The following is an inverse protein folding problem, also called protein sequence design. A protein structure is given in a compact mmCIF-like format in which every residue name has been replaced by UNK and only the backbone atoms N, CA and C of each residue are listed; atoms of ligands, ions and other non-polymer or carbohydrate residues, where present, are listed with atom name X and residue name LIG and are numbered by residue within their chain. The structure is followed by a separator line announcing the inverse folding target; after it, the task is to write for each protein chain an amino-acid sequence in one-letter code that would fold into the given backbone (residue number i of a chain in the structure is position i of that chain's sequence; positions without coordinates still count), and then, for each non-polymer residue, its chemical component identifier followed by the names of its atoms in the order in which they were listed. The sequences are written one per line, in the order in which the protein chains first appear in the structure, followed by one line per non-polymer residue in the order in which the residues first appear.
data_IF_892509380113
#
_entry.id   IF_892509380113
#
_cell.length_a   1.000
_cell.length_b   1.000
_cell.length_c   1.000
_cell.angle_alpha   90.00
_cell.angle_beta   90.00
_cell.angle_gamma   90.00
#
_symmetry.space_group_name_H-M   'P 1'
#
loop_
_entity.id
_entity.type
_entity.pdbx_description
1 polymer ?
#
# COMPACT_ATOMS: atom_id res chain seq x y z
N UNK A 1 -30.47 -15.28 -6.19
CA UNK A 1 -30.47 -15.60 -5.28
C UNK A 1 -30.25 -14.11 -4.37
N UNK A 2 -31.41 -13.52 -4.07
CA UNK A 2 -30.84 -11.96 -3.46
C UNK A 2 -30.06 -12.24 -2.12
N UNK A 3 -29.70 -13.09 -1.39
CA UNK A 3 -28.48 -13.48 -0.37
C UNK A 3 -27.84 -14.50 -0.58
N UNK A 4 -26.10 -13.94 -0.62
CA UNK A 4 -24.85 -14.77 -0.22
C UNK A 4 -23.84 -14.67 0.49
N UNK A 5 -23.84 -15.78 1.59
CA UNK A 5 -23.10 -16.30 2.52
C UNK A 5 -21.39 -16.19 2.16
N UNK A 6 -20.53 -15.86 2.30
CA UNK A 6 -18.85 -16.14 1.80
C UNK A 6 -18.33 -16.08 2.69
N UNK A 7 -17.31 -17.13 2.89
CA UNK A 7 -16.36 -17.62 3.99
C UNK A 7 -15.17 -18.00 3.15
N UNK A 8 -13.85 -17.08 2.98
CA UNK A 8 -12.34 -17.21 2.62
C UNK A 8 -11.48 -17.55 3.57
N UNK A 9 -11.04 -18.86 3.73
CA UNK A 9 -9.91 -19.33 4.70
C UNK A 9 -8.40 -19.16 3.65
N UNK A 10 -7.69 -18.80 4.53
CA UNK A 10 -6.32 -18.78 4.15
C UNK A 10 -5.56 -19.91 4.78
N UNK A 11 -4.80 -21.10 4.55
CA UNK A 11 -4.06 -22.22 5.01
C UNK A 11 -2.80 -21.54 4.50
N UNK A 12 -2.13 -21.02 4.79
CA UNK A 12 -0.86 -20.89 5.17
C UNK A 12 0.32 -20.16 5.72
N UNK A 13 1.64 -19.18 5.46
CA UNK A 13 2.45 -18.38 6.11
C UNK A 13 3.87 -19.77 7.41
N UNK A 14 3.97 -21.11 6.20
CA UNK A 14 4.46 -21.61 6.59
C UNK A 14 6.10 -21.75 6.63
N UNK A 15 7.18 -21.60 7.25
CA UNK A 15 8.54 -21.65 6.76
C UNK A 15 8.49 -22.67 7.42
N UNK A 16 9.28 -24.05 6.13
CA UNK A 16 9.46 -25.61 6.35
C UNK A 16 10.77 -25.26 7.40
N UNK A 17 10.57 -26.33 8.59
CA UNK A 17 11.42 -26.31 9.67
C UNK A 17 11.26 -25.19 10.63
N UNK A 18 10.49 -24.45 10.66
CA UNK A 18 9.77 -23.66 11.85
C UNK A 18 8.86 -24.12 12.90
N UNK A 19 9.48 -24.81 13.89
CA UNK A 19 8.32 -25.59 14.98
C UNK A 19 7.40 -24.30 15.37
N UNK A 20 7.53 -23.24 15.34
CA UNK A 20 6.61 -22.09 16.20
C UNK A 20 5.42 -22.08 15.04
N UNK A 21 6.13 -22.20 13.85
CA UNK A 21 4.84 -22.45 12.64
C UNK A 21 4.12 -23.86 12.34
N UNK A 22 4.27 -24.91 13.21
CA UNK A 22 3.83 -26.21 12.69
C UNK A 22 4.53 -26.79 11.29
N UNK A 23 5.42 -26.52 11.45
CA UNK A 23 6.09 -26.48 9.70
C UNK A 23 7.59 -26.98 10.05
N UNK A 24 8.13 -27.67 11.48
CA UNK A 24 9.09 -28.35 11.78
C UNK A 24 8.71 -30.52 11.87
N UNK A 25 10.06 -31.04 11.78
CA UNK A 25 9.65 -32.51 11.87
C UNK A 25 8.89 -32.23 13.45
N UNK A 26 7.51 -33.27 13.45
CA UNK A 26 7.28 -33.81 14.50
C UNK A 26 5.95 -32.47 15.23
N UNK A 27 5.75 -31.73 13.86
CA UNK A 27 4.81 -30.50 14.56
C UNK A 27 3.97 -30.68 13.36
N UNK A 28 2.78 -30.54 13.83
CA UNK A 28 1.24 -30.22 13.30
C UNK A 28 1.14 -28.97 12.40
N UNK A 29 0.63 -28.34 11.38
CA UNK A 29 0.30 -27.32 11.20
C UNK A 29 -0.63 -26.52 11.94
N UNK A 30 -0.29 -24.83 12.03
CA UNK A 30 -1.19 -24.11 13.35
C UNK A 30 -2.01 -23.43 12.41
N UNK A 31 -1.83 -23.13 11.60
CA UNK A 31 -2.66 -21.69 10.48
C UNK A 31 -3.91 -21.75 9.72
N UNK A 32 -4.76 -22.00 10.14
CA UNK A 32 -5.66 -21.71 9.57
C UNK A 32 -6.76 -19.98 10.15
N UNK A 33 -6.42 -19.06 9.08
CA UNK A 33 -7.01 -17.85 9.18
C UNK A 33 -8.94 -17.54 8.24
N UNK A 34 -9.57 -17.02 8.91
CA UNK A 34 -10.63 -16.44 8.01
C UNK A 34 -10.23 -15.13 7.46
N UNK A 35 -10.00 -15.11 6.21
CA UNK A 35 -9.71 -13.40 5.49
C UNK A 35 -10.66 -12.86 4.96
N UNK A 36 -11.80 -13.72 4.26
CA UNK A 36 -13.11 -13.07 4.10
C UNK A 36 -14.32 -13.33 5.18
N UNK A 37 -14.92 -12.71 5.49
CA UNK A 37 -16.32 -13.67 6.32
C UNK A 37 -17.41 -12.36 5.80
N UNK A 38 -18.22 -12.39 4.80
CA UNK A 38 -19.24 -11.44 4.78
C UNK A 38 -20.54 -12.08 3.90
N UNK A 39 -21.53 -10.79 4.14
CA UNK A 39 -22.79 -11.54 3.66
C UNK A 39 -23.20 -10.70 2.53
N UNK A 40 -23.06 -10.53 0.91
CA UNK A 40 -24.00 -10.12 0.02
C UNK A 40 -25.00 -9.99 0.15
N UNK A 41 -25.70 -8.94 0.33
CA UNK A 41 -27.23 -8.85 -0.14
C UNK A 41 -28.02 -7.72 -1.59
N UNK A 42 -28.13 -8.32 -2.62
CA UNK A 42 -28.79 -7.40 -3.68
C UNK A 42 -30.91 -7.03 -3.12
N UNK A 43 -30.64 -5.99 -2.91
CA UNK A 43 -31.90 -5.22 -2.63
C UNK A 43 -32.83 -6.00 -3.54
N UNK A 44 -34.11 -6.41 -3.07
CA UNK A 44 -35.30 -6.89 -4.17
C UNK A 44 -35.49 -5.45 -4.99
N UNK A 45 -35.79 -6.25 -6.36
CA UNK A 45 -35.97 -5.48 -7.14
C UNK A 45 -35.16 -3.66 -7.68
N UNK A 46 -33.73 -3.92 -7.60
CA UNK A 46 -33.35 -2.90 -7.42
C UNK A 46 -31.81 -3.67 -8.09
N UNK A 47 -30.65 -2.60 -8.25
CA UNK A 47 -29.26 -2.93 -8.89
C UNK A 47 -28.24 -2.67 -7.41
N UNK A 48 -29.17 -2.33 -6.37
CA UNK A 48 -28.53 -1.98 -4.82
C UNK A 48 -28.01 -3.23 -4.62
N UNK A 49 -26.47 -3.44 -4.52
CA UNK A 49 -25.87 -4.37 -3.42
C UNK A 49 -25.18 -4.08 -2.24
N UNK A 50 -25.43 -4.46 -1.14
CA UNK A 50 -24.85 -4.25 0.41
C UNK A 50 -24.46 -5.51 0.49
N UNK A 51 -22.98 -5.18 0.96
CA UNK A 51 -21.73 -5.96 1.47
C UNK A 51 -21.31 -6.08 2.90
N UNK A 52 -21.56 -6.65 4.18
CA UNK A 52 -21.43 -6.34 4.90
C UNK A 52 -20.51 -7.56 5.91
N UNK A 53 -19.79 -7.25 6.64
CA UNK A 53 -18.36 -8.35 7.03
C UNK A 53 -17.13 -7.75 6.67
N UNK A 54 -16.19 -8.66 6.69
CA UNK A 54 -15.15 -8.64 7.04
C UNK A 54 -14.66 -8.94 5.57
N UNK A 55 -14.25 -7.81 4.51
CA UNK A 55 -13.96 -8.01 3.56
C UNK A 55 -12.85 -6.78 2.93
N UNK A 56 -12.16 -7.26 1.67
CA UNK A 56 -11.08 -6.42 0.72
C UNK A 56 -11.72 -4.76 0.88
N UNK A 57 -10.92 -3.63 0.67
CA UNK A 57 -10.64 -2.75 0.53
C UNK A 57 -9.73 -2.02 0.05
N UNK A 58 -10.16 -1.41 -0.99
CA UNK A 58 -8.91 -0.63 -2.07
C UNK A 58 -9.18 0.38 -2.55
N UNK A 59 -8.61 1.62 -2.70
CA UNK A 59 -8.45 2.25 -3.91
C UNK A 59 -8.51 2.65 -5.26
N UNK A 60 -9.23 3.22 -5.87
CA UNK A 60 -9.20 3.08 -7.22
C UNK A 60 -7.70 3.01 -7.99
N UNK A 61 -7.14 2.35 -8.78
CA UNK A 61 -5.51 2.61 -9.22
C UNK A 61 -6.07 1.92 -11.18
N UNK A 62 -4.91 2.39 -11.81
CA UNK A 62 -4.89 1.85 -12.77
C UNK A 62 -3.74 2.04 -13.66
N UNK A 63 -2.38 2.87 -13.17
CA UNK A 63 -1.25 2.97 -13.30
C UNK A 63 -0.48 1.21 -13.14
N UNK A 64 -1.09 0.61 -12.31
CA UNK A 64 -0.65 -0.61 -11.89
C UNK A 64 0.56 -0.52 -11.04
N UNK A 65 0.75 0.43 -10.29
CA UNK A 65 1.27 0.71 -9.08
C UNK A 65 1.23 0.15 -7.81
N UNK A 66 -0.44 -0.20 -7.73
CA UNK A 66 -1.01 -0.79 -6.42
C UNK A 66 -1.89 0.57 -5.83
N UNK A 67 -2.08 0.24 -4.29
CA UNK A 67 -2.87 1.52 -3.82
C UNK A 67 -1.81 2.03 -2.56
N UNK A 68 -1.11 3.47 -2.70
CA UNK A 68 -0.53 4.06 -1.74
C UNK A 68 -0.90 4.56 -0.79
N UNK A 69 -2.42 4.28 -0.63
CA UNK A 69 -3.02 4.62 0.65
C UNK A 69 -3.54 3.54 1.58
N UNK A 70 -4.51 2.99 0.86
CA UNK A 70 -5.12 1.84 1.32
C UNK A 70 -5.44 0.30 -0.01
N UNK A 71 -5.00 -0.29 0.82
CA UNK A 71 -5.55 -2.19 0.06
C UNK A 71 -5.01 -3.27 1.18
N UNK A 72 -6.49 -3.43 1.66
CA UNK A 72 -6.44 -3.96 2.96
C UNK A 72 -7.81 -4.48 3.30
N UNK A 73 -7.80 -5.87 4.33
CA UNK A 73 -9.04 -6.63 4.89
C UNK A 73 -9.69 -5.91 5.71
N UNK A 74 -10.67 -5.50 5.84
CA UNK A 74 -10.87 -4.96 7.29
C UNK A 74 -12.88 -4.87 7.00
N UNK A 75 -13.55 -5.04 8.40
CA UNK A 75 -14.58 -5.08 9.06
C UNK A 75 -15.98 -3.59 8.38
N UNK A 76 -16.98 -3.76 7.76
CA UNK A 76 -17.74 -2.75 7.43
C UNK A 76 -18.83 -3.19 6.51
N UNK A 77 -19.40 -2.03 5.94
CA UNK A 77 -20.65 -2.33 4.86
C UNK A 77 -19.74 -1.38 3.83
N UNK A 78 -19.92 -2.13 2.34
CA UNK A 78 -20.20 -1.71 1.26
C UNK A 78 -21.63 -1.32 0.54
N UNK A 79 -21.84 -0.48 0.11
CA UNK A 79 -23.04 -0.07 -0.65
C UNK A 79 -22.69 0.24 -1.88
N UNK A 80 -22.97 -0.75 -3.11
CA UNK A 80 -22.97 -0.42 -4.60
C UNK A 80 -24.19 -0.12 -5.36
N UNK A 81 -24.10 0.94 -6.72
CA UNK A 81 -25.05 0.87 -7.14
C UNK A 81 -24.84 1.09 -8.65
N UNK A 82 -25.71 0.55 -9.85
CA UNK A 82 -24.88 0.61 -10.93
C UNK A 82 -26.26 1.34 -11.80
N UNK A 83 -25.90 2.99 -11.97
CA UNK A 83 -27.33 3.96 -12.36
C UNK A 83 -27.65 3.59 -13.62
N UNK A 84 -26.94 3.88 -14.19
CA UNK A 84 -26.35 3.63 -15.99
C UNK A 84 -25.48 2.62 -16.31
N UNK A 85 -25.26 1.89 -18.01
CA UNK A 85 -24.42 0.71 -18.09
C UNK A 85 -22.96 1.83 -17.84
N UNK A 86 -22.81 3.06 -17.51
CA UNK A 86 -21.53 3.83 -17.55
C UNK A 86 -21.06 4.97 -16.48
N UNK A 87 -22.51 4.54 -15.28
CA UNK A 87 -22.07 5.16 -13.97
C UNK A 87 -22.28 4.32 -13.07
N UNK A 88 -21.19 4.05 -12.38
CA UNK A 88 -21.60 2.95 -10.69
C UNK A 88 -21.23 4.14 -9.64
N UNK A 89 -21.41 3.50 -8.34
CA UNK A 89 -21.46 4.34 -7.14
C UNK A 89 -20.76 3.37 -6.48
N UNK A 90 -19.83 3.16 -4.91
CA UNK A 90 -19.44 2.32 -4.03
C UNK A 90 -19.17 3.04 -2.87
N UNK A 91 -20.19 3.04 -1.95
CA UNK A 91 -20.13 3.75 -0.64
C UNK A 91 -19.23 3.21 0.38
N UNK A 92 -18.49 2.98 1.06
CA UNK A 92 -18.44 2.03 2.06
C UNK A 92 -18.24 2.87 3.04
N UNK A 93 -18.18 2.15 4.50
CA UNK A 93 -17.95 2.62 5.66
C UNK A 93 -16.86 1.68 6.28
N UNK A 94 -15.81 1.49 6.68
CA UNK A 94 -14.60 0.83 7.28
C UNK A 94 -14.40 0.84 8.47
N UNK A 95 -14.36 0.24 9.51
CA UNK A 95 -13.81 0.22 10.96
C UNK A 95 -12.42 -0.20 10.64
N UNK A 96 -11.22 0.56 10.82
CA UNK A 96 -10.37 0.03 10.78
C UNK A 96 -9.53 -0.14 12.54
N UNK A 97 -9.61 0.91 13.79
CA UNK A 97 -9.68 0.56 14.78
C UNK A 97 -10.52 0.50 16.04
N UNK A 98 -10.91 -0.19 17.12
CA UNK A 98 -11.93 0.31 17.63
C UNK A 98 -11.22 -0.59 19.35
N UNK A 99 -11.34 0.13 20.42
CA UNK A 99 -11.20 -0.24 22.05
C UNK A 99 -9.58 -0.79 21.92
N UNK A 100 -8.55 -0.02 21.61
CA UNK A 100 -7.18 -0.51 21.70
C UNK A 100 -6.75 -0.65 23.07
N UNK A 101 -7.60 -0.37 23.89
CA UNK A 101 -6.95 -0.13 25.62
C UNK A 101 -7.42 -1.33 25.84
N UNK A 102 -6.20 -2.22 26.40
CA UNK A 102 -5.81 -3.50 26.41
C UNK A 102 -6.63 -4.11 28.30
N UNK A 103 -7.04 -2.27 29.26
CA UNK A 103 -7.53 -2.92 30.48
C UNK A 103 -8.81 -2.60 30.12
N UNK A 104 -9.58 -2.68 28.93
CA UNK A 104 -11.12 -2.50 28.68
C UNK A 104 -12.52 -1.63 29.47
N UNK A 105 -11.44 -0.67 30.29
CA UNK A 105 -12.12 0.16 31.83
C UNK A 105 -12.70 1.28 31.09
N UNK A 106 -12.79 1.93 29.74
CA UNK A 106 -13.46 2.79 29.28
C UNK A 106 -13.54 2.67 27.83
N UNK A 107 -14.78 2.49 27.50
CA UNK A 107 -15.61 2.43 26.03
C UNK A 107 -15.49 4.05 25.79
N UNK A 108 -14.38 4.62 25.63
CA UNK A 108 -14.32 6.24 24.95
C UNK A 108 -13.93 5.93 23.81
N UNK A 109 -14.49 6.43 22.83
CA UNK A 109 -13.86 6.88 21.41
C UNK A 109 -13.25 7.41 21.07
N UNK A 110 -12.41 7.33 21.95
CA UNK A 110 -10.72 8.17 21.45
C UNK A 110 -9.93 7.44 21.21
N UNK A 111 -10.41 6.20 20.83
CA UNK A 111 -9.33 4.88 20.64
C UNK A 111 -10.18 4.38 18.98
N UNK A 112 -10.70 5.01 18.65
CA UNK A 112 -11.51 4.73 17.32
C UNK A 112 -10.86 5.42 15.90
N UNK A 113 -11.03 4.32 15.22
CA UNK A 113 -10.44 4.55 13.62
C UNK A 113 -11.63 4.63 12.78
N UNK A 114 -12.11 5.74 12.26
CA UNK A 114 -13.57 4.65 11.29
C UNK A 114 -12.93 5.88 10.12
N UNK A 115 -13.40 5.25 8.73
CA UNK A 115 -13.18 5.25 7.21
C UNK A 115 -14.77 5.51 6.83
N UNK A 116 -15.28 6.65 6.17
CA UNK A 116 -16.46 6.36 4.77
C UNK A 116 -15.59 6.97 3.26
N UNK A 117 -16.14 6.30 2.56
CA UNK A 117 -15.35 6.34 1.04
C UNK A 117 -16.55 6.15 -0.05
N UNK A 118 -16.31 7.07 -0.94
CA UNK A 118 -17.15 6.62 -1.92
C UNK A 118 -16.00 6.83 -2.86
N UNK A 119 -16.55 5.91 -4.28
CA UNK A 119 -15.92 6.09 -5.54
C UNK A 119 -17.23 5.67 -6.83
N UNK A 120 -16.25 6.49 -7.89
CA UNK A 120 -17.79 6.43 -8.51
C UNK A 120 -17.09 6.28 -9.74
N UNK A 121 -17.34 4.88 -10.49
CA UNK A 121 -16.46 4.44 -11.47
C UNK A 121 -17.46 4.53 -13.21
N UNK A 122 -16.77 5.52 -13.78
CA UNK A 122 -17.58 5.96 -14.79
C UNK A 122 -16.48 5.06 -16.35
N UNK A 123 -17.51 4.33 -16.90
CA UNK A 123 -16.90 3.57 -17.87
C UNK A 123 -17.54 4.13 -19.54
N UNK A 124 -16.74 4.21 -20.01
CA UNK A 124 -17.04 4.54 -21.68
C UNK A 124 -16.27 3.63 -22.56
N UNK A 125 -16.50 3.72 -23.57
CA UNK A 125 -15.45 3.08 -25.06
C UNK A 125 -14.14 3.13 -24.66
N UNK A 126 -13.24 2.45 -24.46
CA UNK A 126 -11.61 2.94 -24.45
C UNK A 126 -11.40 3.63 -23.19
N UNK A 127 -12.32 4.08 -22.50
CA UNK A 127 -12.30 5.45 -21.70
C UNK A 127 -12.78 4.95 -20.53
N UNK A 128 -12.23 4.72 -18.70
CA UNK A 128 -12.07 4.19 -17.38
C UNK A 128 -12.19 5.64 -16.59
N UNK A 129 -12.87 5.99 -15.93
CA UNK A 129 -12.56 7.02 -14.80
C UNK A 129 -13.29 6.88 -13.71
N UNK A 130 -12.23 6.61 -12.85
CA UNK A 130 -12.76 6.82 -11.15
C UNK A 130 -12.39 7.52 -10.33
N UNK A 131 -13.00 8.76 -10.30
CA UNK A 131 -12.95 10.03 -9.19
C UNK A 131 -13.48 9.33 -7.36
N UNK A 132 -12.46 9.66 -7.16
CA UNK A 132 -13.14 8.73 -5.61
C UNK A 132 -12.90 10.22 -4.24
N UNK A 133 -13.34 10.22 -2.88
CA UNK A 133 -13.09 10.78 -2.25
C UNK A 133 -13.29 9.74 -0.53
N UNK A 134 -12.69 9.90 0.36
CA UNK A 134 -12.61 9.12 1.45
C UNK A 134 -12.56 9.76 2.82
N UNK A 135 -13.38 10.11 3.86
CA UNK A 135 -12.90 10.86 4.72
C UNK A 135 -12.96 10.06 6.34
N UNK A 136 -12.60 10.43 7.47
CA UNK A 136 -12.34 9.47 8.69
C UNK A 136 -12.24 10.27 10.14
N UNK A 137 -12.36 9.86 11.14
CA UNK A 137 -12.43 10.36 12.51
C UNK A 137 -11.21 9.43 13.06
N UNK A 138 -9.99 10.47 13.39
CA UNK A 138 -9.35 9.19 14.09
C UNK A 138 -9.31 9.73 15.74
N UNK A 139 -9.45 8.82 16.73
CA UNK A 139 -9.14 9.06 18.37
C UNK A 139 -7.87 9.33 18.83
N UNK A 140 -7.59 10.33 19.67
CA UNK A 140 -6.50 10.40 20.20
C UNK A 140 -5.83 8.97 20.52
N UNK A 141 -6.66 8.34 21.35
CA UNK A 141 -5.82 7.01 21.63
C UNK A 141 -5.55 5.78 21.09
N UNK A 142 -6.59 5.99 19.97
CA UNK A 142 -6.21 4.64 18.55
C UNK A 142 -4.77 4.52 18.39
N UNK A 143 -3.65 5.09 18.74
CA UNK A 143 -2.66 4.19 18.71
C UNK A 143 -1.79 3.52 19.94
N UNK A 144 -2.91 4.19 21.25
CA UNK A 144 -2.31 3.32 22.51
C UNK A 144 -2.84 1.74 22.44
N UNK A 145 -1.92 1.93 23.40
CA UNK A 145 -1.54 -0.19 23.60
C UNK A 145 -1.10 -0.97 22.22
N UNK A 146 -0.84 0.08 21.19
CA UNK A 146 -0.35 -0.67 19.72
C UNK A 146 1.06 -1.37 20.08
N UNK A 147 1.08 -2.63 20.72
CA UNK A 147 2.35 -3.17 20.86
C UNK A 147 2.91 -3.23 19.68
N UNK A 148 3.86 -4.01 19.52
CA UNK A 148 4.90 -4.85 17.97
C UNK A 148 3.77 -5.86 17.15
N UNK A 149 2.65 -6.55 17.99
CA UNK A 149 1.31 -7.34 17.75
C UNK A 149 0.04 -6.84 16.79
N UNK A 150 -0.23 -5.33 16.96
CA UNK A 150 -0.71 -4.96 15.99
C UNK A 150 -0.24 -5.11 14.15
N UNK A 151 -0.56 -6.24 14.33
CA UNK A 151 -0.41 -6.80 12.63
C UNK A 151 -1.80 -6.44 11.91
N UNK A 152 -1.28 -5.55 11.11
CA UNK A 152 -2.71 -5.45 9.92
C UNK A 152 -2.71 -4.00 9.97
N UNK A 153 -2.76 -2.82 10.77
CA UNK A 153 -2.66 -1.46 10.43
C UNK A 153 -1.44 -1.01 10.49
N UNK A 154 -1.12 0.09 9.05
CA UNK A 154 -0.35 0.54 8.76
C UNK A 154 -0.39 2.04 9.31
N UNK A 155 -0.87 1.98 10.36
CA UNK A 155 -0.68 3.51 11.46
C UNK A 155 0.35 4.37 11.59
N UNK A 156 1.77 3.47 11.21
CA UNK A 156 2.83 4.95 11.45
C UNK A 156 2.88 5.87 10.11
N UNK A 157 2.21 4.88 8.83
CA UNK A 157 2.18 6.16 7.52
C UNK A 157 1.16 7.49 7.76
N UNK A 158 0.19 7.34 8.71
CA UNK A 158 -1.06 8.23 9.26
C UNK A 158 -0.57 9.63 9.85
N UNK A 159 0.99 8.96 10.71
CA UNK A 159 1.83 9.66 11.77
C UNK A 159 2.78 10.74 10.93
N UNK A 160 3.32 12.24 11.24
CA UNK A 160 4.55 12.19 11.24
C UNK A 160 5.37 11.37 11.93
N UNK A 161 6.77 11.90 11.12
CA UNK A 161 7.91 11.31 12.13
C UNK A 161 8.17 9.23 12.39
N UNK A 162 7.61 8.76 11.51
CA UNK A 162 7.72 7.71 11.63
C UNK A 162 6.59 6.90 12.39
N UNK A 163 5.19 7.49 12.92
CA UNK A 163 4.42 6.77 13.24
C UNK A 163 5.20 6.87 15.12
N UNK A 164 5.40 7.63 15.73
CA UNK A 164 5.53 8.06 17.24
C UNK A 164 4.04 8.13 17.99
N UNK A 165 3.48 6.71 18.24
CA UNK A 165 2.06 7.01 18.90
C UNK A 165 2.42 7.69 20.18
N UNK A 166 3.73 8.24 20.67
CA UNK A 166 3.74 9.13 22.03
C UNK A 166 3.52 10.26 21.84
N UNK A 167 4.08 10.79 20.26
CA UNK A 167 3.29 12.27 20.12
C UNK A 167 1.93 11.93 19.86
N UNK A 168 1.33 11.66 19.00
CA UNK A 168 -0.62 11.27 18.78
C UNK A 168 -1.33 11.37 20.00
N UNK A 169 -0.41 10.32 21.12
CA UNK A 169 -1.35 10.52 22.32
C UNK A 169 -0.58 11.78 22.66
N UNK A 170 -0.31 12.85 22.80
CA UNK A 170 0.11 13.85 23.52
C UNK A 170 -0.53 14.90 22.95
N UNK A 171 -1.66 14.94 21.61
CA UNK A 171 -1.59 15.75 20.72
C UNK A 171 -3.09 16.88 22.08
N UNK A 172 -3.69 17.54 21.29
CA UNK A 172 -4.69 18.79 22.20
C UNK A 172 -5.96 18.71 21.41
N UNK A 173 -5.87 17.44 20.72
CA UNK A 173 -7.50 17.14 20.16
C UNK A 173 -7.75 15.65 20.55
N UNK A 174 -8.63 15.72 21.25
CA UNK A 174 -9.50 14.41 20.85
C UNK A 174 -9.95 13.24 20.17
N UNK A 175 -9.82 14.48 19.56
CA UNK A 175 -10.12 13.97 17.54
C UNK A 175 -9.27 14.26 16.85
N UNK A 176 -9.10 13.48 15.95
CA UNK A 176 -8.47 14.31 14.71
C UNK A 176 -9.48 13.59 13.58
N UNK A 177 -8.68 14.79 12.07
CA UNK A 177 -9.52 14.66 11.11
C UNK A 177 -8.79 13.93 9.94
N UNK A 178 -9.37 12.94 9.11
CA UNK A 178 -8.84 12.68 7.98
C UNK A 178 -9.39 12.78 6.95
N UNK A 179 -9.26 12.87 5.56
CA UNK A 179 -9.49 13.00 4.29
C UNK A 179 -8.76 13.14 3.58
N UNK A 180 -8.85 12.34 2.37
CA UNK A 180 -8.51 11.66 1.08
C UNK A 180 -9.53 12.37 -0.15
N UNK A 181 -8.51 12.39 -1.20
CA UNK A 181 -9.17 12.97 -2.49
C UNK A 181 -8.42 12.19 -3.44
N UNK A 182 -8.73 11.52 -5.14
CA UNK A 182 -8.32 11.14 -5.48
C UNK A 182 -9.09 10.95 -7.03
N UNK A 183 -8.44 10.47 -8.11
CA UNK A 183 -8.66 9.84 -9.35
C UNK A 183 -8.00 8.94 -10.29
N UNK A 184 -8.44 8.06 -10.94
CA UNK A 184 -7.90 6.78 -11.24
C UNK A 184 -8.59 6.68 -13.20
N UNK A 185 -7.51 6.82 -13.63
CA UNK A 185 -8.26 7.02 -15.08
C UNK A 185 -7.40 5.77 -16.55
N UNK A 186 -8.05 4.85 -16.90
CA UNK A 186 -7.11 4.39 -17.98
C UNK A 186 -8.04 4.63 -19.31
N UNK A 187 -7.05 4.43 -20.14
CA UNK A 187 -7.31 4.95 -21.45
C UNK A 187 -6.70 4.14 -22.80
N UNK A 188 -7.66 3.53 -23.22
CA UNK A 188 -7.47 2.29 -24.02
C UNK A 188 -8.28 2.55 -25.44
N UNK A 189 -8.55 3.82 -25.81
CA UNK A 189 -9.11 4.25 -27.20
C UNK A 189 -8.23 4.41 -28.15
N UNK A 190 -6.71 4.40 -28.05
CA UNK A 190 -5.26 5.00 -29.02
C UNK A 190 -5.21 3.68 -29.12
N UNK A 191 -5.68 2.24 -29.14
CA UNK A 191 -5.02 1.09 -29.73
C UNK A 191 -3.89 1.50 -30.89
N UNK A 192 -2.95 0.62 -30.41
CA UNK A 192 -2.31 -0.32 -29.57
C UNK A 192 -1.76 0.31 -28.07
N UNK A 193 -1.55 2.35 -27.67
CA UNK A 193 -1.51 2.50 -27.02
C UNK A 193 -2.97 2.29 -26.11
N UNK A 194 -2.12 2.40 -24.67
CA UNK A 194 -2.88 1.87 -23.27
C UNK A 194 -2.20 3.54 -22.53
N UNK A 195 -2.97 4.27 -21.88
CA UNK A 195 -2.46 5.39 -20.95
C UNK A 195 -3.16 5.08 -19.68
N UNK A 196 -2.47 5.33 -18.66
CA UNK A 196 -3.27 5.32 -17.06
C UNK A 196 -2.67 6.30 -16.36
N UNK A 197 -3.90 6.73 -15.59
CA UNK A 197 -3.04 7.93 -14.73
C UNK A 197 -3.85 7.59 -13.15
N UNK A 198 -3.22 7.93 -12.04
CA UNK A 198 -3.32 7.78 -10.71
C UNK A 198 -2.82 9.15 -10.02
N UNK A 199 -3.77 9.97 -9.13
CA UNK A 199 -3.31 10.87 -8.50
C UNK A 199 -4.58 10.87 -7.49
N UNK A 200 -3.63 11.16 -6.50
CA UNK A 200 -4.22 11.67 -4.93
C UNK A 200 -3.70 12.50 -4.17
N UNK A 201 -4.34 13.53 -3.10
CA UNK A 201 -4.04 14.19 -1.79
C UNK A 201 -4.31 13.42 -0.80
N UNK A 202 -4.17 13.74 0.53
CA UNK A 202 -5.04 13.01 1.45
C UNK A 202 -4.22 14.00 3.19
N UNK A 203 -4.95 14.12 3.68
CA UNK A 203 -4.57 15.00 5.34
C UNK A 203 -4.96 13.93 5.81
N UNK A 204 -4.25 13.88 7.21
CA UNK A 204 -4.24 13.52 8.78
C UNK A 204 -3.93 14.66 9.57
N UNK A 205 -4.43 15.08 10.23
CA UNK A 205 -4.61 16.52 11.31
C UNK A 205 -5.14 16.22 12.65
N UNK A 206 -4.45 15.59 13.67
CA UNK A 206 -4.51 15.77 14.78
C UNK A 206 -4.31 16.40 15.84
N UNK A 207 -3.52 17.89 15.30
CA UNK A 207 -3.46 18.92 16.27
C UNK A 207 -2.32 19.26 16.60
N UNK A 208 -1.77 19.63 17.52
CA UNK A 208 -0.65 20.06 18.14
C UNK A 208 -0.14 19.38 19.21
N UNK A 209 1.21 19.45 19.69
CA UNK A 209 1.58 18.50 21.06
C UNK A 209 2.78 19.17 21.36
N UNK A 210 3.86 18.86 22.07
CA UNK A 210 5.32 19.49 22.09
C UNK A 210 6.05 18.68 22.06
N UNK A 211 7.34 18.82 21.02
CA UNK A 211 8.26 18.07 21.01
C UNK A 211 9.14 19.38 20.84
N UNK A 212 10.42 18.29 22.14
CA UNK A 212 11.38 19.27 22.29
C UNK A 212 11.37 20.71 22.98
N UNK A 213 10.14 21.02 23.78
CA UNK A 213 9.85 22.41 24.36
C UNK A 213 9.21 23.27 23.21
N UNK A 214 9.32 23.24 21.64
CA UNK A 214 8.35 23.81 20.71
C UNK A 214 6.73 23.38 20.68
N UNK A 215 6.04 23.59 19.96
CA UNK A 215 4.79 23.26 19.14
C UNK A 215 5.08 22.62 18.06
N UNK A 216 4.64 21.25 17.81
CA UNK A 216 4.65 20.27 17.09
C UNK A 216 3.07 20.11 16.66
N UNK A 217 3.59 20.29 14.96
CA UNK A 217 1.93 19.86 14.20
C UNK A 217 1.46 18.35 14.23
N UNK A 218 1.16 18.00 15.03
CA UNK A 218 0.77 16.05 14.48
C UNK A 218 -0.47 16.26 13.61
N UNK A 219 0.56 16.70 12.35
CA UNK A 219 -0.11 16.18 10.74
C UNK A 219 0.38 15.92 9.76
N UNK A 220 -0.46 15.30 8.81
CA UNK A 220 0.65 14.35 7.90
C UNK A 220 -0.46 15.34 6.85
N UNK A 221 0.17 15.39 5.87
CA UNK A 221 -0.15 15.90 4.90
C UNK A 221 0.17 16.05 3.04
N UNK A 222 -0.22 15.68 2.08
CA UNK A 222 1.19 15.43 1.20
C UNK A 222 0.04 14.65 -0.57
N UNK A 223 0.69 14.23 -1.26
CA UNK A 223 -0.21 13.79 -2.60
C UNK A 223 0.65 13.05 -3.16
N UNK A 224 -0.08 12.46 -4.47
CA UNK A 224 1.20 11.61 -5.22
C UNK A 224 0.13 11.29 -6.65
N UNK A 225 1.04 11.65 -7.60
CA UNK A 225 0.77 11.57 -9.43
C UNK A 225 1.41 10.41 -10.17
N UNK A 226 0.58 9.17 -10.75
CA UNK A 226 1.51 8.28 -11.47
C UNK A 226 0.51 7.97 -12.61
N UNK A 227 1.66 8.09 -14.10
CA UNK A 227 1.40 7.92 -15.17
C UNK A 227 2.37 6.38 -16.03
N UNK A 228 1.76 5.92 -16.37
CA UNK A 228 1.68 4.86 -17.27
C UNK A 228 1.14 5.19 -18.87
N UNK A 229 2.34 4.84 -19.93
CA UNK A 229 2.15 4.72 -20.89
C UNK A 229 2.58 3.48 -21.61
N UNK A 230 1.62 2.57 -22.55
CA UNK A 230 2.29 1.37 -22.98
C UNK A 230 1.68 1.23 -24.70
N UNK A 231 2.69 0.59 -24.77
CA UNK A 231 2.29 0.09 -26.56
C UNK A 231 2.29 -1.39 -26.74
N UNK A 232 0.96 -2.05 -27.17
CA UNK A 232 0.64 -3.38 -27.47
C UNK A 232 1.61 -3.77 -28.58
N UNK A 233 2.50 -4.96 -28.74
CA UNK A 233 2.76 -5.48 -29.82
C UNK A 233 2.44 -6.60 -29.94
N UNK A 234 2.37 -7.60 -30.94
CA UNK A 234 1.68 -9.48 -30.97
C UNK A 234 3.00 -10.03 -30.46
N UNK A 235 4.24 -9.82 -29.55
CA UNK A 235 5.05 -10.49 -28.85
C UNK A 235 5.11 -9.58 -27.39
N UNK A 236 5.28 -8.64 -27.37
CA UNK A 236 5.37 -8.01 -26.20
C UNK A 236 4.79 -6.77 -25.63
N UNK A 237 4.46 -6.30 -24.15
CA UNK A 237 4.18 -4.68 -24.49
C UNK A 237 4.99 -3.98 -23.71
N UNK A 238 6.14 -3.48 -24.58
CA UNK A 238 6.71 -2.02 -23.50
C UNK A 238 5.98 -1.25 -22.98
N UNK A 239 6.25 -0.39 -22.01
CA UNK A 239 5.85 0.99 -21.47
C UNK A 239 6.95 1.28 -20.70
N UNK A 240 6.21 2.83 -20.26
CA UNK A 240 7.08 3.28 -19.31
C UNK A 240 5.86 4.19 -18.24
N UNK A 241 6.42 3.87 -17.38
CA UNK A 241 5.59 4.37 -15.77
C UNK A 241 6.37 5.93 -15.16
N UNK A 242 6.17 6.23 -14.73
CA UNK A 242 6.34 7.63 -13.93
C UNK A 242 5.91 7.43 -12.49
N UNK A 243 6.18 7.73 -11.44
CA UNK A 243 5.48 8.66 -10.41
C UNK A 243 6.47 9.34 -9.24
N UNK A 244 5.49 10.17 -8.88
CA UNK A 244 5.74 11.24 -7.92
C UNK A 244 4.80 11.21 -6.47
N UNK A 245 5.99 11.33 -5.53
CA UNK A 245 5.28 11.43 -4.17
C UNK A 245 5.68 12.64 -3.28
N UNK A 246 5.15 13.51 -2.48
CA UNK A 246 5.42 14.15 -2.20
C UNK A 246 6.46 13.91 -0.79
N UNK A 247 7.42 14.49 -0.42
CA UNK A 247 8.24 14.48 0.54
C UNK A 247 8.19 15.60 1.63
N UNK A 248 8.68 15.10 3.04
CA UNK A 248 9.13 16.04 3.98
C UNK A 248 9.56 17.09 3.58
N UNK A 249 9.27 18.85 4.23
CA UNK A 249 10.09 19.89 3.95
C UNK A 249 11.47 19.78 4.80
N UNK A 250 11.98 20.62 5.54
CA UNK A 250 13.15 21.45 6.17
C UNK A 250 12.90 21.31 7.92
N UNK A 251 11.26 21.88 7.92
CA UNK A 251 11.30 21.85 9.09
C UNK A 251 10.60 21.02 9.91
N UNK A 252 10.68 20.61 10.62
CA UNK A 252 10.50 19.38 11.80
C UNK A 252 8.96 19.72 12.49
N UNK A 253 8.55 21.03 12.71
CA UNK A 253 7.47 21.32 13.61
C UNK A 253 6.18 21.57 13.23
N UNK A 254 6.21 21.48 11.59
CA UNK A 254 4.97 21.66 10.73
C UNK A 254 4.61 20.43 10.67
N UNK A 255 4.87 19.18 11.01
CA UNK A 255 4.08 18.16 10.39
C UNK A 255 5.05 17.47 9.17
N UNK A 256 4.25 16.81 8.59
CA UNK A 256 5.32 15.79 7.42
C UNK A 256 4.14 16.14 6.55
N UNK A 257 4.97 16.55 5.00
CA UNK A 257 4.22 16.58 3.67
C UNK A 257 4.41 15.17 2.79
N UNK A 258 4.19 14.28 3.32
CA UNK A 258 4.62 12.77 2.81
C UNK A 258 3.12 12.69 2.41
N UNK A 259 2.68 11.64 1.65
CA UNK A 259 1.23 11.54 1.23
C UNK A 259 0.61 10.44 2.34
N UNK A 260 -0.27 10.62 3.54
CA UNK A 260 -0.49 9.68 4.39
C UNK A 260 -0.89 8.24 3.77
N UNK A 261 -0.63 7.01 4.48
CA UNK A 261 -1.19 6.49 4.06
C UNK A 261 -1.33 5.40 5.43
N UNK A 262 -2.77 4.81 5.01
CA UNK A 262 -3.64 3.65 6.08
C UNK A 262 -2.89 1.99 6.24
N UNK A 263 -3.24 1.33 5.02
CA UNK A 263 -2.26 -0.07 4.49
C UNK A 263 -2.39 -0.09 3.52
N UNK A 264 -1.16 0.70 2.86
CA UNK A 264 -0.69 0.34 1.22
C UNK A 264 0.12 -0.80 0.67
N UNK A 265 -0.44 -0.96 -0.11
CA UNK A 265 -0.23 -2.23 -0.67
C UNK A 265 0.51 -2.02 -2.58
N UNK A 266 1.83 -1.34 -2.27
CA UNK A 266 2.22 -0.83 -3.42
C UNK A 266 3.32 -2.28 -4.21
N UNK A 267 3.01 -2.76 -5.40
CA UNK A 267 2.96 -4.35 -6.27
C UNK A 267 4.11 -3.93 -7.42
N UNK A 268 4.77 -2.54 -7.61
CA UNK A 268 5.02 -2.41 -8.72
C UNK A 268 6.71 -2.76 -9.68
N UNK A 269 7.44 -3.33 -8.56
CA UNK A 269 8.60 -4.18 -9.07
C UNK A 269 8.77 -5.27 -8.22
N UNK A 270 8.91 -6.92 -7.94
CA UNK A 270 9.22 -8.01 -7.83
C UNK A 270 10.30 -7.62 -6.21
N UNK A 271 11.24 -7.18 -6.24
CA UNK A 271 12.40 -6.91 -5.25
C UNK A 271 12.11 -5.61 -4.42
N UNK A 272 12.16 -4.63 -5.22
CA UNK A 272 12.14 -3.02 -4.28
C UNK A 272 10.90 -2.87 -3.88
N UNK A 273 9.86 -3.44 -3.96
CA UNK A 273 8.21 -3.89 -3.64
C UNK A 273 7.69 -5.27 -3.44
N UNK A 274 6.61 -5.25 -3.15
CA UNK A 274 5.53 -6.39 -3.25
C UNK A 274 5.10 -6.52 -4.42
N UNK A 275 5.80 -6.79 -5.34
CA UNK A 275 5.04 -7.40 -6.61
C UNK A 275 5.45 -8.60 -6.64
N UNK A 276 5.95 -9.44 -6.29
CA UNK A 276 6.21 -10.66 -6.08
C UNK A 276 4.38 -12.14 -6.39
N UNK A 277 4.64 -12.97 -6.83
CA UNK A 277 3.72 -13.66 -7.00
C UNK A 277 3.43 -14.25 -5.28
N UNK A 278 4.18 -14.11 -4.47
CA UNK A 278 3.93 -14.99 -3.36
C UNK A 278 4.65 -13.83 -2.18
N UNK A 279 3.96 -13.77 -1.27
CA UNK A 279 4.04 -12.69 -0.28
C UNK A 279 5.14 -13.03 0.95
N UNK A 280 5.49 -12.74 1.16
CA UNK A 280 6.55 -12.56 2.48
C UNK A 280 7.84 -12.29 2.05
N UNK A 281 8.13 -12.29 0.57
CA UNK A 281 9.15 -12.12 0.36
C UNK A 281 9.82 -10.79 0.90
N UNK A 282 11.25 -10.65 0.97
CA UNK A 282 11.64 -9.11 1.70
C UNK A 282 11.86 -8.16 0.57
N UNK A 283 11.03 -6.85 1.12
CA UNK A 283 11.16 -6.14 0.10
C UNK A 283 12.54 -4.66 0.31
N UNK A 284 13.17 -4.28 -0.27
CA UNK A 284 13.78 -3.47 0.03
C UNK A 284 13.69 -2.08 0.06
N UNK A 285 12.89 -1.58 -0.77
CA UNK A 285 11.75 -0.04 -0.28
C UNK A 285 10.36 -0.53 0.37
N UNK A 286 10.11 -1.88 0.49
CA UNK A 286 8.80 -1.56 1.52
C UNK A 286 7.54 -1.46 0.53
N UNK A 287 6.37 -1.22 1.31
CA UNK A 287 4.94 -1.19 1.05
C UNK A 287 4.48 0.01 -0.04
N UNK A 288 4.94 1.11 0.46
CA UNK A 288 5.09 2.27 -0.07
C UNK A 288 5.34 3.33 -0.78
N UNK A 289 5.30 4.03 -1.49
CA UNK A 289 5.70 5.24 -2.24
C UNK A 289 5.90 6.69 -2.09
N UNK A 290 5.55 6.91 -1.02
CA UNK A 290 5.69 8.29 0.16
C UNK A 290 6.70 8.54 0.16
N UNK A 291 7.39 10.21 -0.58
CA UNK A 291 8.72 10.38 -0.30
C UNK A 291 9.35 10.19 -1.66
N UNK A 292 9.09 9.80 -2.38
CA UNK A 292 9.96 9.20 -3.53
C UNK A 292 8.58 9.48 -4.67
N UNK A 293 10.41 9.69 -5.69
CA UNK A 293 9.85 9.56 -6.91
C UNK A 293 10.75 8.40 -8.31
N UNK A 294 10.15 7.84 -9.01
CA UNK A 294 10.56 7.01 -9.71
C UNK A 294 10.36 7.07 -11.15
N UNK A 295 11.51 6.57 -12.47
CA UNK A 295 11.04 6.32 -13.39
C UNK A 295 11.25 4.98 -14.03
N UNK A 296 10.54 4.29 -14.63
CA UNK A 296 10.27 2.72 -14.91
C UNK A 296 10.00 2.65 -16.58
N UNK A 297 11.10 2.10 -17.05
CA UNK A 297 10.72 1.15 -18.23
C UNK A 297 10.32 -0.30 -18.28
N UNK A 298 9.36 -0.65 -18.69
CA UNK A 298 9.16 -2.38 -18.43
C UNK A 298 8.80 -3.03 -20.36
N UNK A 299 8.98 -4.03 -20.21
CA UNK A 299 8.64 -4.68 -21.26
C UNK A 299 7.67 -6.29 -20.53
N UNK A 300 6.79 -6.16 -20.53
CA UNK A 300 5.87 -7.30 -20.09
C UNK A 300 5.09 -8.20 -21.37
N UNK A 301 4.61 -9.23 -20.88
CA UNK A 301 3.96 -10.40 -22.15
C UNK A 301 5.27 -10.23 -23.05
N UNK A 302 6.43 -11.11 -23.18
CA UNK A 302 7.30 -11.41 -23.56
C UNK A 302 7.20 -12.79 -23.62
N UNK A 303 7.08 -13.08 -25.03
CA UNK A 303 6.67 -14.62 -24.77
C UNK A 303 7.13 -14.93 -26.60
N UNK A 304 8.09 -16.40 -26.24
CA UNK A 304 8.83 -17.34 -27.15
C UNK A 304 8.72 -18.61 -27.37
N UNK A 305 7.53 -18.99 -26.33
CA UNK A 305 6.70 -20.51 -26.34
C UNK A 305 5.70 -20.24 -25.78
N UNK A 306 4.29 -20.54 -26.43
CA UNK A 306 3.31 -21.31 -25.43
C UNK A 306 3.02 -21.45 -23.93
N UNK A 307 2.45 -20.45 -23.31
CA UNK A 307 2.48 -20.73 -21.83
C UNK A 307 3.93 -20.08 -20.84
N UNK A 308 5.05 -19.19 -21.89
CA UNK A 308 5.69 -19.22 -21.11
C UNK A 308 5.71 -17.73 -21.35
N UNK A 309 5.64 -16.94 -20.27
CA UNK A 309 5.59 -14.87 -20.50
C UNK A 309 7.15 -14.84 -19.49
N UNK A 310 7.57 -13.71 -19.74
CA UNK A 310 8.83 -13.12 -19.37
C UNK A 310 8.23 -11.58 -18.58
N UNK A 311 8.37 -10.97 -17.92
CA UNK A 311 8.79 -9.24 -17.81
C UNK A 311 10.33 -8.85 -17.24
N UNK A 312 10.55 -8.06 -17.77
CA UNK A 312 11.82 -6.82 -17.56
C UNK A 312 11.49 -5.37 -17.35
N UNK A 313 11.99 -5.17 -15.79
CA UNK A 313 11.57 -4.24 -15.64
C UNK A 313 13.20 -3.11 -15.12
N UNK A 314 13.32 -2.10 -15.79
CA UNK A 314 14.95 -1.01 -15.03
C UNK A 314 14.27 0.14 -14.32
N UNK A 315 13.89 0.61 -13.18
CA UNK A 315 13.84 0.97 -12.59
C UNK A 315 14.53 1.97 -11.86
N UNK A 316 14.70 3.62 -12.05
CA UNK A 316 15.16 4.64 -10.76
C UNK A 316 14.64 5.33 -10.14
N UNK A 317 15.26 5.60 -9.02
CA UNK A 317 14.27 5.72 -7.73
C UNK A 317 15.17 7.16 -7.32
N UNK A 318 14.60 8.01 -6.48
CA UNK A 318 14.99 9.05 -5.86
C UNK A 318 14.27 9.55 -4.55
N UNK A 319 14.82 9.76 -3.84
CA UNK A 319 13.94 10.27 -2.72
C UNK A 319 13.47 11.92 -2.67
N UNK A 320 12.21 12.40 -1.97
CA UNK A 320 11.81 13.47 -2.05
C UNK A 320 11.63 14.00 -1.06
N UNK A 321 12.31 13.44 0.66
CA UNK A 321 12.23 14.25 1.69
C UNK A 321 13.62 15.13 2.10
N UNK A 322 13.44 16.09 2.58
CA UNK A 322 14.27 17.12 2.89
C UNK A 322 15.71 16.38 4.21
N UNK A 323 16.66 16.79 3.22
CA UNK A 323 18.18 16.05 4.01
C UNK A 323 17.86 17.07 5.70
N UNK A 324 17.51 18.07 5.28
CA UNK A 324 17.19 18.65 7.20
C UNK A 324 16.19 17.91 8.18
N UNK A 325 15.61 16.69 7.86
CA UNK A 325 14.79 15.92 8.77
C UNK A 325 16.40 15.16 9.56
N UNK A 326 16.90 14.94 8.69
CA UNK A 326 17.71 13.22 9.33
C UNK A 326 19.06 14.37 10.19
N UNK A 327 19.35 15.53 9.37
CA UNK A 327 20.09 16.33 10.64
C UNK A 327 20.00 16.94 12.00
N UNK A 328 18.62 17.61 11.52
CA UNK A 328 18.44 17.29 12.99
C UNK A 328 18.00 16.39 13.80
N UNK A 329 18.28 15.03 13.67
CA UNK A 329 17.80 13.98 14.02
C UNK A 329 16.75 13.21 14.54
N UNK A 330 15.55 13.73 13.50
CA UNK A 330 14.21 13.52 13.60
C UNK A 330 14.13 11.72 13.05
N UNK A 331 14.75 11.83 12.02
CA UNK A 331 15.05 10.37 11.41
C UNK A 331 16.40 9.68 11.34
N UNK A 332 16.90 8.96 12.38
CA UNK A 332 17.83 8.41 12.54
C UNK A 332 18.34 7.07 11.94
N UNK A 333 17.32 6.41 11.11
CA UNK A 333 17.75 5.10 10.06
C UNK A 333 16.47 5.56 8.66
N UNK A 334 17.01 5.20 7.89
CA UNK A 334 16.22 5.62 6.79
C UNK A 334 14.85 3.99 6.10
N UNK A 335 15.31 3.15 7.14
CA UNK A 335 14.27 2.01 7.59
C UNK A 335 13.42 2.09 8.77
N UNK A 336 13.35 3.32 9.42
CA UNK A 336 12.75 3.14 10.72
C UNK A 336 11.12 3.50 10.43
N UNK A 337 10.73 3.62 9.19
CA UNK A 337 8.79 3.04 9.10
C UNK A 337 8.65 1.93 9.44
N UNK A 338 8.66 1.41 10.71
CA UNK A 338 8.06 -0.49 10.38
C UNK A 338 7.06 -1.01 9.95
N UNK A 339 6.32 -0.28 8.85
CA UNK A 339 5.24 -0.48 8.06
C UNK A 339 5.79 -0.53 6.66
N UNK A 340 5.75 0.70 5.95
CA UNK A 340 5.62 0.83 4.91
C UNK A 340 7.26 0.95 3.65
N UNK A 341 8.21 1.87 3.92
CA UNK A 341 9.22 2.73 3.10
C UNK A 341 10.06 2.85 3.82
N UNK A 342 10.99 2.78 3.06
CA UNK A 342 12.60 3.57 3.58
C UNK A 342 12.32 5.14 3.17
N UNK A 343 12.96 5.75 4.13
CA UNK A 343 13.13 7.31 4.37
C UNK A 343 13.80 7.78 3.43
N UNK A 344 13.59 7.90 2.47
CA UNK A 344 14.61 8.22 1.39
C UNK A 344 15.02 9.98 1.36
N UNK A 345 15.98 10.49 1.67
CA UNK A 345 16.39 12.43 0.92
C UNK A 345 16.19 12.25 -0.18
N UNK A 346 16.41 13.79 -0.56
CA UNK A 346 17.08 14.14 -2.02
C UNK A 346 18.32 13.96 -2.47
N UNK A 347 18.37 13.30 -1.47
CA UNK A 347 20.55 12.71 -1.88
C UNK A 347 20.39 11.41 -2.24
N UNK A 348 19.11 10.56 -1.67
CA UNK A 348 19.61 9.22 -1.87
C UNK A 348 18.66 8.70 -3.13
N UNK A 349 19.12 7.76 -4.32
CA UNK A 349 18.85 7.13 -5.20
C UNK A 349 19.01 5.75 -5.07
N UNK A 350 18.14 4.95 -5.98
CA UNK A 350 18.58 3.70 -5.98
C UNK A 350 18.10 3.07 -7.61
N UNK A 351 18.95 2.18 -8.26
CA UNK A 351 18.90 1.61 -9.37
C UNK A 351 18.13 0.04 -9.06
N UNK A 352 17.25 -0.53 -9.65
CA UNK A 352 17.08 -1.63 -9.46
C UNK A 352 16.49 -2.21 -11.30
N UNK A 353 16.74 -3.65 -11.12
CA UNK A 353 16.71 -4.46 -12.80
C UNK A 353 15.64 -5.79 -12.24
N UNK A 354 14.88 -5.95 -13.04
CA UNK A 354 14.16 -7.38 -12.50
C UNK A 354 13.75 -8.19 -13.77
N UNK A 355 13.73 -9.23 -14.10
CA UNK A 355 13.11 -10.07 -14.35
C UNK A 355 12.46 -11.32 -13.99
N UNK A 356 11.13 -11.47 -14.45
CA UNK A 356 10.60 -12.16 -14.17
C UNK A 356 9.77 -13.69 -14.77
N UNK A 357 9.99 -14.29 -14.52
CA UNK A 357 9.13 -15.74 -15.56
C UNK A 357 8.16 -16.34 -14.87
N UNK A 358 7.19 -16.47 -15.77
CA UNK A 358 5.71 -17.77 -15.35
C UNK A 358 5.98 -18.54 -16.69
N UNK A 359 5.99 -19.55 -16.11
CA UNK A 359 5.58 -20.86 -16.83
C UNK A 359 4.12 -21.62 -16.19
N UNK A 360 3.28 -21.52 -17.75
CA UNK A 360 2.15 -22.90 -16.99
C UNK A 360 2.35 -24.01 -17.52
N UNK A 361 3.00 -24.64 -16.66
CA UNK A 361 2.98 -26.02 -17.16
C UNK A 361 1.55 -26.93 -17.14
N UNK A 362 1.04 -26.24 -16.22
CA UNK A 362 -0.73 -27.21 -16.95
C UNK A 362 -1.81 -26.03 -16.48
N UNK A 363 -2.88 -25.99 -17.09
CA UNK A 363 -4.09 -25.03 -17.35
C UNK A 363 -4.14 -24.72 -15.41
N UNK A 364 -3.86 -25.36 -14.59
CA UNK A 364 -3.64 -25.04 -13.03
C UNK A 364 -2.60 -25.18 -12.10
N UNK A 365 -1.47 -25.00 -13.30
CA UNK A 365 -0.33 -25.26 -12.78
C UNK A 365 1.18 -24.13 -13.21
N UNK A 366 1.36 -23.10 -12.37
CA UNK A 366 2.20 -22.21 -12.60
C UNK A 366 3.23 -22.52 -11.90
N UNK A 367 4.61 -22.42 -12.43
CA UNK A 367 6.57 -22.24 -12.29
C UNK A 367 6.25 -20.61 -12.12
N UNK A 368 6.96 -20.26 -11.24
CA UNK A 368 7.27 -18.64 -11.16
C UNK A 368 8.83 -18.71 -11.05
N UNK A 369 9.61 -17.90 -11.41
CA UNK A 369 11.17 -17.57 -11.25
C UNK A 369 11.22 -15.88 -11.07
N UNK A 370 11.59 -15.30 -10.16
CA UNK A 370 11.09 -13.96 -9.81
C UNK A 370 13.25 -13.93 -9.17
N UNK A 371 13.95 -13.26 -10.44
CA UNK A 371 15.80 -12.65 -10.04
C UNK A 371 15.07 -10.95 -9.90
N UNK A 372 15.51 -10.51 -8.76
CA UNK A 372 15.88 -8.92 -8.88
C UNK A 372 17.02 -8.51 -8.26
N UNK A 373 18.01 -7.65 -8.77
CA UNK A 373 18.87 -6.87 -8.56
C UNK A 373 18.77 -5.31 -8.18
N UNK A 374 18.97 -4.79 -6.84
CA UNK A 374 18.54 -3.21 -6.87
C UNK A 374 19.55 -2.83 -5.75
N UNK A 375 20.84 -1.35 -6.44
CA UNK A 375 21.52 -0.55 -5.85
C UNK A 375 21.14 0.74 -5.00
N UNK A 376 21.16 0.53 -4.01
CA UNK A 376 21.29 1.58 -2.74
C UNK A 376 22.49 2.48 -3.25
N UNK A 377 22.07 3.58 -3.33
CA UNK A 377 23.24 5.21 -3.64
C UNK A 377 22.70 5.86 -2.23
N UNK A 378 23.07 5.79 -1.14
CA UNK A 378 22.58 6.89 0.10
C UNK A 378 23.70 7.97 0.06
N UNK A 379 23.20 9.26 0.69
CA UNK A 379 24.26 9.94 1.02
C UNK A 379 25.01 9.51 2.48
N UNK A 380 25.93 8.86 1.98
CA UNK A 380 27.23 8.09 3.23
C UNK A 380 27.46 9.32 4.53
N UNK A 381 27.41 10.71 3.98
CA UNK A 381 27.72 11.71 4.89
C UNK A 381 26.43 11.89 5.88
N UNK A 382 25.45 11.94 5.54
CA UNK A 382 24.24 12.19 6.23
C UNK A 382 23.81 11.30 7.07
N UNK A 383 24.01 9.86 6.14
CA UNK A 383 23.15 8.94 7.09
C UNK A 383 24.77 8.06 7.72
N UNK A 384 25.61 7.93 7.85
CA UNK A 384 27.03 7.78 8.52
C UNK A 384 27.37 8.78 9.85
N UNK A 385 26.30 9.65 9.68
CA UNK A 385 26.16 11.40 10.44
C UNK A 385 25.28 10.20 11.66
N UNK A 386 24.37 9.53 11.65
CA UNK A 386 23.33 8.69 12.49
C UNK A 386 24.03 7.59 12.90
N UNK A 387 24.96 6.95 12.06
CA UNK A 387 25.00 5.50 12.58
C UNK A 387 24.98 4.65 11.58
N UNK A 388 24.17 4.63 10.34
CA UNK A 388 23.67 4.26 9.58
C UNK A 388 24.87 3.93 8.60
N UNK A 389 24.82 2.18 7.98
CA UNK A 389 25.63 1.65 6.94
C UNK A 389 24.78 0.45 6.42
N UNK A 390 24.43 1.63 5.06
CA UNK A 390 23.66 0.29 4.06
C UNK A 390 24.29 -0.52 3.55
N UNK A 391 24.17 -1.44 2.80
CA UNK A 391 24.18 -2.58 2.03
C UNK A 391 24.02 -1.89 0.47
N UNK A 392 24.59 -1.48 -0.08
CA UNK A 392 24.59 -0.74 -1.51
C UNK A 392 24.24 -1.88 -2.34
N UNK A 393 24.55 -3.38 -2.56
CA UNK A 393 24.11 -3.99 -3.65
C UNK A 393 23.46 -5.40 -3.04
N UNK A 394 22.05 -5.44 -3.55
CA UNK A 394 21.17 -6.35 -2.98
C UNK A 394 20.43 -7.31 -4.11
N UNK A 395 20.35 -8.47 -3.93
CA UNK A 395 20.01 -9.28 -5.29
C UNK A 395 18.84 -10.60 -4.24
N UNK A 396 18.15 -10.37 -5.09
CA UNK A 396 17.03 -11.70 -4.87
C UNK A 396 16.62 -12.47 -6.00
N UNK A 397 16.54 -14.03 -5.57
CA UNK A 397 16.28 -14.99 -6.31
C UNK A 397 14.74 -15.95 -5.38
N UNK A 398 14.11 -15.98 -6.56
CA UNK A 398 12.72 -16.63 -6.04
C UNK A 398 12.21 -17.78 -7.00
N UNK A 399 11.97 -18.73 -6.36
CA UNK A 399 11.58 -20.25 -7.14
C UNK A 399 9.51 -20.56 -5.97
N UNK A 400 9.06 -20.26 -7.36
CA UNK A 400 7.66 -20.85 -6.51
C UNK A 400 6.82 -21.34 -7.32
N UNK A 401 5.96 -22.15 -7.11
CA UNK A 401 5.03 -23.17 -7.66
C UNK A 401 3.60 -23.10 -7.10
N UNK A 402 2.77 -22.54 -8.22
CA UNK A 402 1.43 -21.91 -8.00
C UNK A 402 0.65 -22.88 -8.64
N UNK A 403 -0.67 -23.66 -7.32
CA UNK A 403 -1.68 -24.61 -8.28
C UNK A 403 -3.11 -24.11 -7.68
N UNK A 404 -3.91 -24.09 -8.71
CA UNK A 404 -5.24 -23.30 -8.92
C UNK A 404 -5.90 -25.05 -9.18
N UNK A 405 -7.47 -24.74 -8.26
CA UNK A 405 -7.93 -26.03 -7.83
C UNK A 405 -9.20 -25.36 -7.99
#
# INVERSE_FOLDING_TARGET
ESLKGVMFFEIGHQNWGKSAQGAALGTDGKEVKVRYSYVDWVVPQTDVKVRMGLQKYTLPNFTGIGSPILDADGAGITISNQFTENVGTNLFWLRAANDNDPEMTKHDAHDALDFIGLTVPLTFDGVKVTPWGMGGIIGQDSFKGSGPDMTGIAMPGMLPLGGDAAIAASSDKDHGSIWYGGIAADVTYFEPFRFALDAAYGSVDMGTSKLNGKNFDVKRSGWYAAFLAEYKLESCTPGLLFWYSSGDDANPYNGSERLPSIDPDVYVTSYGFDGTNYGGAAQTLGYGISGTWAVMARVKDISFMEDLSHVLRVVYYQGTNNKEMVRQGMISNPQDSQYSMMYLTTGDKAVEVNFDTEYKLYKNLSLFVELGYIRLDLDKDLWKGVGYEAKENNFKGTFSVGYKF
#
